data_IF_273012973850
#
_entry.id   IF_273012973850
#
_cell.length_a   1.000
_cell.length_b   1.000
_cell.length_c   1.000
_cell.angle_alpha   90.00
_cell.angle_beta   90.00
_cell.angle_gamma   90.00
#
_symmetry.space_group_name_H-M   'P 1'
#
loop_
_entity.id
_entity.type
_entity.pdbx_description
1 polymer ?
#
# COMPACT_ATOMS: atom_id res chain seq x y z
N UNK A 1 0.37 -14.89 41.48
CA UNK A 1 -0.82 -14.90 40.85
C UNK A 1 -1.09 -15.07 39.72
N UNK A 2 -1.41 -16.29 38.93
CA UNK A 2 -1.51 -16.83 37.83
C UNK A 2 -2.39 -16.18 36.86
N UNK A 3 -3.03 -14.66 37.49
CA UNK A 3 -4.17 -13.94 36.51
C UNK A 3 -3.93 -12.77 36.82
N UNK A 4 -2.48 -12.01 36.70
CA UNK A 4 -2.56 -10.63 37.34
C UNK A 4 -2.51 -10.25 35.92
N UNK A 5 -3.15 -9.22 35.29
CA UNK A 5 -2.34 -8.62 34.29
C UNK A 5 -1.94 -7.06 34.50
N UNK A 6 -1.44 -6.53 34.08
CA UNK A 6 -0.93 -5.16 34.71
C UNK A 6 -0.26 -3.94 33.81
N UNK A 7 -1.19 -5.28 32.39
CA UNK A 7 -1.30 -3.83 31.52
C UNK A 7 -2.02 -4.71 30.62
N UNK A 8 -3.12 -3.32 29.70
CA UNK A 8 -4.03 -3.65 28.77
C UNK A 8 -2.98 -5.13 27.53
N UNK A 9 -2.98 -5.97 26.61
CA UNK A 9 -2.25 -6.16 25.88
C UNK A 9 -3.13 -7.21 24.85
N UNK A 10 -2.85 -7.40 23.41
CA UNK A 10 -3.70 -8.05 22.34
C UNK A 10 -2.91 -9.49 22.62
N UNK A 11 -4.26 -10.32 22.83
CA UNK A 11 -4.39 -12.02 22.92
C UNK A 11 -3.66 -12.36 21.68
N UNK A 12 -2.47 -12.28 21.11
CA UNK A 12 -2.10 -12.85 20.00
C UNK A 12 -1.35 -13.90 20.40
N UNK A 13 -1.59 -15.38 19.52
CA UNK A 13 -0.87 -16.43 19.82
C UNK A 13 -0.64 -17.16 18.14
N UNK A 14 0.76 -17.17 18.54
CA UNK A 14 1.42 -17.51 17.10
C UNK A 14 0.96 -19.24 17.45
N UNK A 15 1.23 -20.02 16.21
CA UNK A 15 1.18 -21.41 16.38
C UNK A 15 2.63 -22.13 15.20
N UNK A 16 2.87 -23.38 15.77
CA UNK A 16 4.45 -23.96 15.09
C UNK A 16 4.12 -23.42 13.66
N UNK A 17 3.50 -24.03 13.35
CA UNK A 17 2.96 -23.83 11.85
C UNK A 17 3.50 -22.53 11.10
N UNK A 18 2.77 -21.52 11.80
CA UNK A 18 3.30 -20.02 11.25
C UNK A 18 4.32 -19.60 11.96
N UNK A 19 5.86 -20.36 12.89
CA UNK A 19 6.71 -20.17 13.11
C UNK A 19 7.71 -20.26 12.45
N UNK A 20 7.29 -22.05 11.93
CA UNK A 20 7.99 -22.67 10.50
C UNK A 20 7.90 -22.15 9.18
N UNK A 21 6.85 -21.19 9.08
CA UNK A 21 6.65 -20.72 7.56
C UNK A 21 7.43 -19.10 8.02
N UNK A 22 7.67 -18.73 8.93
CA UNK A 22 8.18 -17.41 8.88
C UNK A 22 9.28 -17.99 8.73
N UNK A 23 10.21 -18.25 9.81
CA UNK A 23 11.85 -19.03 9.74
C UNK A 23 12.22 -19.56 8.01
N UNK A 24 11.39 -19.94 7.53
CA UNK A 24 11.57 -20.22 5.70
C UNK A 24 11.52 -18.66 4.88
N UNK A 25 10.86 -17.99 5.69
CA UNK A 25 10.70 -16.52 5.18
C UNK A 25 11.71 -15.60 5.23
N UNK A 26 12.29 -15.73 6.34
CA UNK A 26 13.52 -14.94 6.45
C UNK A 26 14.55 -15.40 5.72
N UNK A 27 14.76 -16.49 5.48
CA UNK A 27 16.34 -16.67 4.45
C UNK A 27 15.96 -15.81 3.14
N UNK A 28 14.86 -15.25 2.58
CA UNK A 28 14.59 -14.58 1.05
C UNK A 28 14.41 -13.05 1.81
N UNK A 29 14.71 -12.79 3.43
CA UNK A 29 14.08 -11.64 3.50
C UNK A 29 15.15 -9.92 2.91
N UNK A 30 15.95 -10.33 2.81
CA UNK A 30 17.27 -9.14 2.44
C UNK A 30 16.49 -9.04 0.88
N UNK A 31 16.38 -10.07 0.06
CA UNK A 31 16.25 -9.83 -1.37
C UNK A 31 14.55 -9.12 -1.29
N UNK A 32 13.83 -9.49 -0.46
CA UNK A 32 12.21 -9.28 -0.67
C UNK A 32 12.86 -7.63 -0.55
N UNK A 33 13.04 -7.15 0.57
CA UNK A 33 13.21 -5.81 1.08
C UNK A 33 13.74 -5.09 -0.06
N UNK A 34 15.17 -5.91 -0.60
CA UNK A 34 15.85 -4.76 -1.63
C UNK A 34 15.20 -4.95 -3.30
N UNK A 35 14.16 -5.45 -3.38
CA UNK A 35 13.32 -5.83 -4.78
C UNK A 35 12.33 -4.78 -4.66
N UNK A 36 11.67 -4.93 -3.45
CA UNK A 36 10.71 -3.76 -3.58
C UNK A 36 10.89 -2.46 -3.52
N UNK A 37 12.35 -2.35 -2.35
CA UNK A 37 12.41 -0.68 -2.24
C UNK A 37 13.22 -0.48 -4.35
N UNK A 38 14.12 -1.27 -4.54
CA UNK A 38 14.36 -0.82 -6.28
C UNK A 38 12.75 -0.67 -6.94
N UNK A 39 12.50 -1.23 -6.62
CA UNK A 39 10.92 -1.34 -7.48
C UNK A 39 10.08 0.15 -7.17
N UNK A 40 10.23 0.49 -6.23
CA UNK A 40 9.39 1.36 -5.28
C UNK A 40 9.94 3.08 -5.88
N UNK A 41 11.12 2.65 -6.31
CA UNK A 41 12.01 4.03 -6.70
C UNK A 41 12.07 4.02 -7.94
N UNK A 42 11.84 2.97 -9.00
CA UNK A 42 11.62 3.20 -10.32
C UNK A 42 10.23 3.88 -10.75
N UNK A 43 9.24 3.19 -9.75
CA UNK A 43 7.73 3.90 -9.81
C UNK A 43 7.78 5.53 -9.47
N UNK A 44 8.61 5.78 -8.40
CA UNK A 44 8.89 7.23 -8.01
C UNK A 44 9.27 8.11 -9.40
N UNK A 45 9.95 7.65 -9.76
CA UNK A 45 10.83 8.20 -11.25
C UNK A 45 10.44 8.08 -12.23
N UNK A 46 9.57 7.38 -12.75
CA UNK A 46 8.17 6.98 -14.25
C UNK A 46 7.47 7.72 -13.78
N UNK A 47 6.94 7.97 -12.95
CA UNK A 47 5.44 8.66 -12.05
C UNK A 47 5.60 9.94 -12.30
N UNK A 48 4.72 11.03 -13.08
CA UNK A 48 5.17 12.46 -12.81
C UNK A 48 3.92 12.63 -12.67
N UNK A 49 2.33 12.38 -13.40
CA UNK A 49 1.40 12.72 -13.44
C UNK A 49 0.44 12.67 -11.83
N UNK A 50 0.78 11.96 -10.92
CA UNK A 50 0.16 12.33 -9.55
C UNK A 50 0.11 13.50 -9.27
N UNK A 51 -0.95 13.77 -8.47
CA UNK A 51 -1.11 15.09 -7.69
C UNK A 51 -0.63 14.24 -6.75
N UNK A 52 -0.37 13.77 -5.88
CA UNK A 52 0.58 13.33 -5.06
C UNK A 52 1.21 12.00 -5.03
N UNK A 53 2.67 11.69 -4.89
CA UNK A 53 3.66 10.41 -4.66
C UNK A 53 3.96 10.30 -3.37
N UNK A 54 4.61 9.48 -2.83
CA UNK A 54 5.21 9.66 -1.39
C UNK A 54 7.21 9.87 -2.14
N UNK A 55 7.54 10.05 -1.04
CA UNK A 55 8.47 10.51 -0.98
C UNK A 55 9.94 9.26 -1.16
N UNK A 56 10.68 9.53 -2.29
CA UNK A 56 11.49 9.17 -2.48
C UNK A 56 12.61 8.20 -1.58
N UNK A 57 13.12 6.27 -1.38
CA UNK A 57 13.59 6.00 -0.69
C UNK A 57 15.17 6.55 -0.49
N UNK A 58 15.61 6.44 0.84
CA UNK A 58 16.77 6.84 0.62
C UNK A 58 17.74 6.06 1.75
N UNK A 59 18.99 6.40 2.29
CA UNK A 59 19.59 5.91 3.09
C UNK A 59 19.12 5.73 4.49
N UNK A 60 18.92 6.89 4.75
CA UNK A 60 17.58 7.62 5.73
C UNK A 60 16.33 7.17 5.93
N UNK A 61 15.79 7.04 4.83
CA UNK A 61 14.61 6.79 4.72
C UNK A 61 14.30 5.17 3.66
N UNK A 62 14.58 4.41 4.50
CA UNK A 62 14.46 3.13 3.54
C UNK A 62 13.12 2.82 3.30
N UNK A 63 12.50 2.67 2.06
CA UNK A 63 11.21 2.31 2.09
C UNK A 63 10.82 0.69 1.41
N UNK A 64 10.06 -0.57 1.56
CA UNK A 64 10.04 -0.95 1.40
C UNK A 64 8.19 -1.64 1.02
N UNK A 65 7.58 -1.16 0.73
CA UNK A 65 6.24 -0.99 0.88
C UNK A 65 5.64 -2.44 -0.08
N UNK A 66 4.61 -3.09 0.15
CA UNK A 66 4.24 -4.37 -0.69
C UNK A 66 2.89 -3.17 -1.92
N UNK A 67 3.09 -2.55 -2.21
CA UNK A 67 2.29 -1.58 -3.48
C UNK A 67 2.80 -0.23 -3.14
N UNK A 68 2.85 0.65 -4.16
CA UNK A 68 3.20 1.79 -4.51
C UNK A 68 1.96 2.75 -4.31
N UNK A 69 2.17 3.77 -3.24
CA UNK A 69 0.72 4.49 -3.20
C UNK A 69 1.05 5.69 -3.77
N UNK A 70 0.06 6.31 -4.28
CA UNK A 70 -0.25 7.55 -5.35
C UNK A 70 -1.71 7.98 -5.24
N UNK A 71 -2.13 9.64 -5.54
CA UNK A 71 -3.21 10.37 -5.33
C UNK A 71 -2.89 10.85 -6.52
N UNK A 72 -4.73 10.58 -7.37
CA UNK A 72 -4.79 11.13 -8.64
C UNK A 72 -6.17 11.35 -8.55
N UNK A 73 -6.54 12.75 -9.16
CA UNK A 73 -8.04 13.17 -9.31
C UNK A 73 -8.27 12.23 -10.35
N UNK A 74 -7.49 11.63 -11.61
CA UNK A 74 -7.99 10.96 -12.77
C UNK A 74 -8.02 9.63 -12.00
N UNK A 75 -8.13 9.12 -11.24
CA UNK A 75 -8.28 7.95 -10.50
C UNK A 75 -8.84 6.88 -11.50
N UNK A 76 -9.92 7.37 -11.67
CA UNK A 76 -11.22 6.11 -12.12
C UNK A 76 -10.53 6.24 -13.81
N UNK A 77 -10.12 7.30 -14.38
CA UNK A 77 -9.42 6.90 -16.07
C UNK A 77 -8.74 5.51 -15.40
N UNK A 78 -8.08 5.83 -14.45
CA UNK A 78 -6.54 5.65 -14.33
C UNK A 78 -6.76 4.04 -14.17
N UNK A 79 -7.68 3.93 -12.96
CA UNK A 79 -7.98 2.61 -12.79
C UNK A 79 -8.61 1.73 -13.41
N UNK A 80 -9.46 2.16 -14.46
CA UNK A 80 -10.48 1.83 -15.40
C UNK A 80 -9.16 1.29 -16.30
N UNK A 81 -8.43 2.06 -16.99
CA UNK A 81 -7.37 1.42 -17.89
C UNK A 81 -6.26 0.70 -17.69
N UNK A 82 -5.36 0.86 -16.00
CA UNK A 82 -5.12 -0.41 -15.49
C UNK A 82 -5.97 -2.01 -15.65
N UNK A 83 -7.08 -1.80 -15.24
CA UNK A 83 -7.87 -2.68 -15.30
C UNK A 83 -8.38 -3.54 -16.59
N UNK A 84 -8.44 -2.79 -17.94
CA UNK A 84 -8.31 -2.93 -19.03
C UNK A 84 -7.22 -4.05 -19.38
N UNK A 85 -6.13 -3.60 -18.86
CA UNK A 85 -4.54 -4.09 -19.31
C UNK A 85 -4.23 -5.11 -18.27
N UNK A 86 -5.52 -5.85 -17.40
CA UNK A 86 -5.20 -7.05 -16.62
C UNK A 86 -4.04 -6.18 -15.21
N UNK A 87 -4.26 -5.40 -15.37
CA UNK A 87 -3.35 -4.86 -13.77
C UNK A 87 -4.41 -4.43 -12.44
N UNK A 88 -4.46 -5.40 -11.96
CA UNK A 88 -4.76 -5.32 -10.30
C UNK A 88 -4.42 -3.99 -9.81
N UNK A 89 -5.05 -3.29 -9.11
CA UNK A 89 -5.03 -2.25 -8.10
C UNK A 89 -6.00 -2.62 -7.36
N UNK A 90 -5.62 -1.22 -5.84
CA UNK A 90 -6.50 -1.44 -4.52
C UNK A 90 -6.67 -0.20 -4.43
N UNK A 91 -7.93 0.54 -3.32
CA UNK A 91 -8.34 1.74 -2.36
C UNK A 91 -6.98 1.78 -1.96
N UNK A 92 -6.22 2.92 -1.48
CA UNK A 92 -5.59 2.88 -0.25
C UNK A 92 -6.29 2.82 0.97
N UNK A 93 -5.80 1.53 1.37
CA UNK A 93 -6.49 1.18 2.98
C UNK A 93 -6.68 1.86 4.32
N UNK A 94 -7.47 2.51 4.89
CA UNK A 94 -8.82 1.85 5.07
C UNK A 94 -10.13 3.47 4.37
N UNK A 95 -9.37 3.77 3.34
CA UNK A 95 -9.65 5.23 3.35
C UNK A 95 -10.03 6.23 4.15
N UNK A 96 -11.43 6.93 3.98
CA UNK A 96 -11.74 8.02 5.17
C UNK A 96 -12.62 7.49 6.51
N UNK A 97 -12.16 7.38 7.66
CA UNK A 97 -12.00 6.75 8.70
C UNK A 97 -13.91 7.46 8.80
N UNK A 98 -13.78 8.86 8.95
CA UNK A 98 -14.78 9.18 8.95
C UNK A 98 -16.26 8.94 8.07
N UNK A 99 -15.96 8.47 6.91
CA UNK A 99 -17.31 7.77 6.13
C UNK A 99 -17.39 6.15 6.62
N UNK A 100 -16.95 5.82 6.85
CA UNK A 100 -17.25 3.81 7.57
C UNK A 100 -18.46 4.05 8.12
N UNK A 101 -19.35 3.04 7.97
CA UNK A 101 -20.38 3.02 8.34
C UNK A 101 -20.70 3.10 9.98
N UNK A 102 -19.68 2.10 10.11
CA UNK A 102 -19.78 1.63 11.56
C UNK A 102 -19.05 2.95 12.66
N UNK A 103 -18.46 3.95 12.05
CA UNK A 103 -17.70 5.26 12.17
C UNK A 103 -18.59 5.99 12.55
N UNK A 104 -19.65 6.35 11.72
CA UNK A 104 -21.12 7.45 11.33
C UNK A 104 -22.32 6.53 12.25
N UNK A 105 -22.03 5.59 12.49
CA UNK A 105 -23.22 4.92 13.50
C UNK A 105 -23.09 5.38 14.57
N UNK A 106 -21.73 4.98 15.41
CA UNK A 106 -21.47 5.64 17.04
C UNK A 106 -20.79 6.44 17.31
N UNK A 107 -20.67 7.59 15.92
CA UNK A 107 -19.96 9.09 16.39
C UNK A 107 -20.36 10.13 15.38
N UNK A 108 -21.22 10.04 14.29
CA UNK A 108 -21.75 10.83 13.60
C UNK A 108 -20.96 10.53 12.42
N UNK A 109 -21.51 11.84 11.66
CA UNK A 109 -21.08 12.04 10.19
C UNK A 109 -19.36 12.87 10.67
N UNK A 110 -18.29 12.66 10.33
CA UNK A 110 -17.24 13.61 10.41
C UNK A 110 -16.52 14.10 8.94
N UNK A 111 -16.38 15.27 8.92
CA UNK A 111 -15.84 15.83 7.69
C UNK A 111 -14.17 16.06 8.17
N UNK A 112 -13.53 15.18 7.32
CA UNK A 112 -11.88 15.32 7.15
C UNK A 112 -11.26 15.18 5.89
N UNK A 113 -11.42 16.52 5.41
CA UNK A 113 -10.68 16.55 3.76
C UNK A 113 -9.47 16.13 3.36
N UNK A 114 -8.65 15.68 4.06
CA UNK A 114 -7.61 15.04 3.71
C UNK A 114 -7.44 13.59 3.67
N UNK A 115 -8.52 13.15 4.50
CA UNK A 115 -8.76 11.71 4.65
C UNK A 115 -9.93 11.66 3.25
N UNK A 116 -10.34 12.20 3.33
CA UNK A 116 -11.49 12.39 2.45
C UNK A 116 -10.74 12.01 0.77
N UNK A 117 -9.90 13.10 0.81
CA UNK A 117 -9.30 12.94 -0.59
C UNK A 117 -8.38 11.84 -1.01
N UNK A 118 -7.84 11.13 0.36
CA UNK A 118 -7.43 9.93 0.43
C UNK A 118 -8.17 8.78 -0.92
N UNK A 119 -9.50 9.07 0.70
CA UNK A 119 -10.47 7.88 0.46
C UNK A 119 -11.18 8.19 -0.98
N UNK A 120 -11.16 9.35 -2.16
CA UNK A 120 -11.61 9.13 -2.89
C UNK A 120 -10.63 9.13 -3.97
N UNK A 121 -9.60 9.71 -4.17
CA UNK A 121 -8.11 9.71 -5.25
C UNK A 121 -7.53 8.85 -5.02
N UNK A 122 -7.50 7.87 -4.08
CA UNK A 122 -5.86 7.38 -3.39
C UNK A 122 -5.98 5.80 -3.44
N UNK A 123 -5.13 5.28 -4.50
CA UNK A 123 -4.96 3.68 -4.78
C UNK A 123 -3.57 3.45 -4.80
N UNK A 124 -3.56 2.07 -5.08
CA UNK A 124 -2.29 1.08 -5.02
C UNK A 124 -1.67 1.13 -6.31
N UNK A 125 -0.55 0.78 -6.70
CA UNK A 125 -0.02 0.22 -8.00
C UNK A 125 0.50 -0.85 -6.99
N UNK A 126 0.68 -2.41 -8.12
CA UNK A 126 1.38 -3.84 -7.58
C UNK A 126 2.97 -3.64 -7.27
N UNK A 127 3.08 -3.61 -6.17
CA UNK A 127 4.75 -3.76 -5.92
C UNK A 127 4.82 -4.82 -4.85
N UNK A 128 4.96 -6.08 -5.88
CA UNK A 128 5.22 -7.98 -5.59
C UNK A 128 7.09 -8.08 -5.73
N UNK A 129 7.31 -8.83 -5.35
CA UNK A 129 8.95 -9.21 -5.29
C UNK A 129 8.91 -9.94 -6.90
N UNK A 130 7.99 -10.35 -7.47
CA UNK A 130 7.93 -11.21 -9.01
C UNK A 130 7.74 -10.40 -9.69
N UNK A 131 7.33 -8.71 -9.52
CA UNK A 131 7.23 -7.55 -10.85
C UNK A 131 8.25 -7.46 -11.54
N UNK A 132 8.53 -7.59 -13.23
CA UNK A 132 9.83 -7.40 -13.41
C UNK A 132 9.94 -5.69 -13.65
N UNK A 133 10.77 -5.35 -13.97
CA UNK A 133 11.55 -3.84 -14.43
C UNK A 133 10.33 -3.46 -15.74
N UNK A 134 10.09 -4.34 -16.96
CA UNK A 134 9.17 -3.84 -17.72
C UNK A 134 8.17 -4.01 -17.77
N UNK A 135 7.29 -4.94 -16.81
CA UNK A 135 5.86 -4.94 -16.31
C UNK A 135 5.43 -3.39 -15.22
N UNK A 136 6.86 -2.74 -14.55
CA UNK A 136 6.80 -1.74 -14.31
C UNK A 136 6.97 -0.66 -14.65
N UNK A 137 7.28 -0.88 -15.82
CA UNK A 137 7.50 0.43 -17.30
C UNK A 137 6.01 0.51 -17.65
N UNK A 138 5.43 -0.78 -18.09
CA UNK A 138 4.01 -0.81 -18.76
C UNK A 138 3.25 -0.65 -17.90
N UNK A 139 3.11 -0.76 -16.50
CA UNK A 139 2.56 0.11 -16.14
C UNK A 139 2.35 1.48 -15.65
N UNK A 140 3.47 2.08 -15.38
CA UNK A 140 3.64 3.61 -15.40
C UNK A 140 3.09 4.22 -16.50
N UNK A 141 3.41 3.18 -18.14
CA UNK A 141 2.98 3.99 -19.34
C UNK A 141 1.04 4.01 -19.44
N UNK A 142 0.74 2.94 -18.70
CA UNK A 142 -0.70 3.16 -18.79
C UNK A 142 -1.18 3.94 -17.52
N UNK A 143 -0.36 4.56 -16.46
CA UNK A 143 -1.05 5.28 -15.71
C UNK A 143 -0.43 7.26 -16.24
N UNK A 144 0.72 7.28 -16.75
CA UNK A 144 0.64 8.62 -17.54
C UNK A 144 0.06 8.96 -18.53
N UNK A 145 -0.35 7.45 -19.23
CA UNK A 145 -1.62 8.13 -20.57
C UNK A 145 -3.01 7.96 -20.51
N UNK A 146 -3.47 7.91 -18.80
CA UNK A 146 -5.16 7.92 -18.34
C UNK A 146 -4.78 9.57 -18.29
#
# INVERSE_FOLDING_TARGET
>A
SLYKFYMMGFNLRSTDLNAFIGINQLENFNSVIETRNNNYNLYHELITCADWKPHKSSKERFVTNFAYPMISRNRHKIVDKLTANEVVTRPLICGSLGKQPFWIKNYGVQHLPNADIVNDCGFYLPNNVDITEEEIKFVCSLVEDA
#
